data_IF_895973400349
#
_entry.id   IF_895973400349
#
_cell.length_a   1.000
_cell.length_b   1.000
_cell.length_c   1.000
_cell.angle_alpha   90.00
_cell.angle_beta   90.00
_cell.angle_gamma   90.00
#
_symmetry.space_group_name_H-M   'P 1'
#
loop_
_entity.id
_entity.type
_entity.pdbx_description
1 polymer ?
#
# COMPACT_ATOMS: atom_id res chain seq x y z
N UNK A 1 33.99 33.63 11.63
CA UNK A 1 32.13 33.85 10.62
C UNK A 1 31.42 32.92 11.85
N UNK A 2 30.54 33.53 12.10
CA UNK A 2 29.40 33.06 12.85
C UNK A 2 28.63 32.45 11.93
N UNK A 3 28.28 30.80 12.80
CA UNK A 3 27.45 29.88 12.12
C UNK A 3 26.15 29.78 12.74
N UNK A 4 25.78 30.62 13.91
CA UNK A 4 24.44 31.05 14.23
C UNK A 4 23.33 31.82 13.82
N UNK A 5 23.95 32.61 12.84
CA UNK A 5 23.27 33.97 12.06
C UNK A 5 23.06 33.75 10.52
N UNK A 6 21.73 33.88 9.81
CA UNK A 6 21.88 33.36 8.42
C UNK A 6 22.83 34.68 7.71
N UNK A 7 23.21 33.41 6.51
CA UNK A 7 24.20 34.34 5.90
C UNK A 7 24.05 35.16 4.60
N UNK A 8 22.50 34.97 4.61
CA UNK A 8 21.79 35.54 2.98
C UNK A 8 20.84 36.04 3.33
N UNK A 9 20.18 37.34 2.81
CA UNK A 9 18.81 37.56 2.79
C UNK A 9 18.03 36.20 2.73
N UNK A 10 18.21 35.34 1.61
CA UNK A 10 17.52 34.05 1.00
C UNK A 10 17.62 32.69 2.71
N UNK A 11 18.37 33.22 3.39
CA UNK A 11 18.75 32.30 4.71
C UNK A 11 17.28 32.89 5.40
N UNK A 12 17.78 34.18 5.79
CA UNK A 12 17.37 34.75 6.59
C UNK A 12 15.13 34.42 6.26
N UNK A 13 14.73 34.55 5.09
CA UNK A 13 13.83 34.23 4.81
C UNK A 13 13.18 32.66 4.72
N UNK A 14 14.38 31.69 4.92
CA UNK A 14 13.75 30.22 5.23
C UNK A 14 13.93 30.09 6.73
N UNK A 15 14.59 30.85 7.39
CA UNK A 15 14.53 30.94 8.96
C UNK A 15 13.46 31.19 9.61
N UNK A 16 12.91 32.79 8.78
CA UNK A 16 11.60 33.42 9.15
C UNK A 16 10.19 32.19 8.94
N UNK A 17 10.38 31.71 7.82
CA UNK A 17 9.19 30.62 7.82
C UNK A 17 9.39 29.42 8.57
N UNK A 18 10.85 28.93 8.40
CA UNK A 18 10.95 27.68 10.00
C UNK A 18 10.36 28.24 10.90
N UNK A 19 10.37 29.03 11.85
CA UNK A 19 10.46 29.97 13.43
C UNK A 19 9.10 29.10 13.66
N UNK A 20 8.17 28.96 12.94
CA UNK A 20 7.10 28.19 13.65
C UNK A 20 7.27 26.52 13.48
N UNK A 21 8.27 26.26 12.90
CA UNK A 21 8.22 24.57 13.07
C UNK A 21 9.36 23.92 13.78
N UNK A 22 8.95 22.78 14.56
CA UNK A 22 9.81 22.58 15.35
C UNK A 22 10.66 21.29 14.73
N UNK A 23 11.71 20.92 14.67
CA UNK A 23 12.61 19.83 13.99
C UNK A 23 12.33 18.63 15.15
N UNK A 24 11.99 17.56 14.88
CA UNK A 24 12.37 16.65 16.20
C UNK A 24 12.56 15.45 15.51
N UNK A 25 14.00 15.11 15.70
CA UNK A 25 14.61 13.66 15.11
C UNK A 25 14.04 12.15 15.30
N UNK A 26 12.54 12.49 15.04
CA UNK A 26 11.91 11.15 14.38
C UNK A 26 11.96 10.79 13.70
N UNK A 27 12.20 9.56 13.23
CA UNK A 27 11.44 8.84 11.90
C UNK A 27 9.72 9.29 11.18
N UNK A 28 10.00 10.26 10.71
CA UNK A 28 8.61 10.49 9.87
C UNK A 28 7.66 9.34 9.35
N UNK A 29 6.94 8.74 10.37
CA UNK A 29 6.11 7.32 10.08
C UNK A 29 4.71 8.08 10.22
N UNK A 30 4.06 8.47 8.88
CA UNK A 30 2.65 8.96 8.71
C UNK A 30 1.76 8.20 10.88
N UNK A 31 0.99 8.79 11.04
CA UNK A 31 0.18 8.96 11.95
C UNK A 31 -0.61 7.28 11.88
N UNK A 32 -1.24 6.96 10.69
CA UNK A 32 -1.81 6.10 10.42
C UNK A 32 -0.73 4.78 10.73
N UNK A 33 0.27 4.89 9.81
CA UNK A 33 1.36 3.90 10.24
C UNK A 33 1.64 3.48 11.59
N UNK A 34 1.47 4.64 12.19
CA UNK A 34 2.14 4.62 13.61
C UNK A 34 0.57 3.75 14.64
N UNK A 35 -0.17 3.77 14.19
CA UNK A 35 -1.52 3.53 15.08
C UNK A 35 -1.89 2.21 14.45
N UNK A 36 -1.37 1.84 13.01
CA UNK A 36 -1.66 0.34 12.67
C UNK A 36 -0.43 -0.68 13.44
N UNK A 37 1.15 -0.23 13.40
CA UNK A 37 1.90 -0.64 14.44
C UNK A 37 1.72 -0.97 15.38
N UNK A 38 0.97 -0.10 16.36
CA UNK A 38 0.48 -0.26 17.55
C UNK A 38 -0.02 -1.35 18.14
N UNK A 39 -1.18 -1.48 17.12
CA UNK A 39 -2.31 -2.81 16.83
C UNK A 39 -1.10 -3.85 17.17
N UNK A 40 -0.35 -3.71 16.12
CA UNK A 40 0.58 -5.52 15.48
C UNK A 40 1.45 -5.68 16.84
N UNK A 41 1.59 -4.48 17.51
CA UNK A 41 2.98 -4.93 18.50
C UNK A 41 1.89 -5.17 19.68
N UNK A 42 0.61 -5.09 20.01
CA UNK A 42 -0.76 -5.74 20.94
C UNK A 42 -0.95 -7.22 20.66
N UNK A 43 -1.19 -7.06 19.24
CA UNK A 43 -1.19 -8.88 18.78
C UNK A 43 -0.06 -9.57 19.32
N UNK A 44 1.39 -8.76 19.26
CA UNK A 44 2.54 -9.92 19.25
C UNK A 44 2.31 -9.92 21.08
N UNK A 45 2.14 -8.91 21.75
CA UNK A 45 2.36 -8.63 22.82
C UNK A 45 1.12 -9.77 23.96
N UNK A 46 -0.11 -10.38 22.91
CA UNK A 46 -1.39 -10.79 23.17
C UNK A 46 -0.38 -12.13 22.99
N UNK A 47 0.18 -12.62 21.86
CA UNK A 47 1.12 -13.92 21.60
C UNK A 47 2.12 -14.16 22.57
N UNK A 48 2.54 -13.20 22.80
CA UNK A 48 3.67 -13.49 24.05
C UNK A 48 3.06 -13.82 25.35
N UNK A 49 2.14 -13.12 26.18
CA UNK A 49 1.66 -13.36 27.19
C UNK A 49 0.98 -15.00 26.88
N UNK A 50 0.41 -15.72 25.97
CA UNK A 50 -0.24 -16.87 25.53
C UNK A 50 0.77 -17.91 26.00
N UNK A 51 2.17 -17.74 24.98
CA UNK A 51 2.84 -18.50 24.32
C UNK A 51 4.16 -18.89 24.74
N UNK A 52 4.65 -17.34 25.68
CA UNK A 52 6.31 -17.21 25.82
C UNK A 52 6.14 -16.79 27.17
N UNK A 53 5.40 -16.70 28.55
CA UNK A 53 4.95 -16.38 29.65
C UNK A 53 6.10 -15.06 29.92
N UNK A 54 5.52 -14.06 28.70
CA UNK A 54 6.51 -13.19 29.03
C UNK A 54 5.45 -12.08 28.14
N UNK A 55 4.96 -11.07 28.12
CA UNK A 55 5.32 -9.30 27.34
C UNK A 55 6.09 -8.37 26.60
N UNK A 56 5.78 -7.89 25.77
CA UNK A 56 6.39 -7.00 25.31
C UNK A 56 7.11 -6.11 25.81
N UNK A 57 7.06 -5.40 26.92
CA UNK A 57 7.74 -4.47 27.79
C UNK A 57 8.92 -5.33 28.92
N UNK A 58 9.28 -6.45 28.90
CA UNK A 58 9.93 -7.04 29.51
C UNK A 58 10.56 -7.41 28.36
N UNK A 59 9.96 -8.29 27.44
CA UNK A 59 10.59 -8.49 26.16
C UNK A 59 11.78 -6.82 25.25
N UNK A 60 11.39 -5.93 25.59
CA UNK A 60 12.09 -4.87 24.89
C UNK A 60 13.14 -4.87 26.08
N UNK A 61 12.90 -4.95 27.44
CA UNK A 61 14.56 -4.70 28.46
C UNK A 61 15.29 -5.90 28.22
N UNK A 62 15.03 -6.89 27.59
CA UNK A 62 16.03 -7.68 27.38
C UNK A 62 17.58 -7.38 27.37
N UNK A 63 18.67 -7.95 28.33
CA UNK A 63 20.03 -7.75 27.78
C UNK A 63 20.36 -7.60 26.27
N UNK A 64 21.69 -7.12 26.31
CA UNK A 64 21.85 -7.24 24.80
C UNK A 64 22.95 -8.29 24.60
N UNK A 65 23.43 -9.10 25.47
CA UNK A 65 23.50 -10.37 25.37
C UNK A 65 22.99 -11.25 24.76
N UNK A 66 21.58 -11.23 24.81
CA UNK A 66 20.33 -12.24 24.81
C UNK A 66 19.18 -11.50 23.98
N UNK A 67 19.89 -10.21 22.64
CA UNK A 67 19.18 -9.80 21.96
C UNK A 67 18.79 -10.85 20.83
N UNK A 68 19.22 -12.14 20.46
CA UNK A 68 19.28 -12.78 19.78
C UNK A 68 17.46 -13.61 19.95
N UNK A 69 17.06 -13.49 21.28
CA UNK A 69 15.46 -14.21 21.89
C UNK A 69 14.87 -13.57 21.19
N UNK A 70 15.13 -11.90 21.05
CA UNK A 70 13.84 -11.56 20.44
C UNK A 70 13.49 -11.72 18.60
N UNK A 71 14.78 -11.54 18.27
CA UNK A 71 14.60 -12.27 16.72
C UNK A 71 14.01 -13.54 16.87
N UNK A 72 14.42 -14.48 17.40
CA UNK A 72 13.68 -16.31 17.56
C UNK A 72 12.32 -15.98 17.96
N UNK A 73 11.50 -15.14 18.96
CA UNK A 73 10.14 -15.00 19.22
C UNK A 73 9.63 -14.62 18.33
N UNK A 74 10.14 -13.34 17.46
CA UNK A 74 9.53 -12.75 16.10
C UNK A 74 9.51 -14.09 14.90
N UNK A 75 10.50 -15.09 14.78
CA UNK A 75 10.53 -16.34 13.84
C UNK A 75 9.48 -17.01 14.12
N UNK A 76 9.64 -17.55 15.62
CA UNK A 76 7.85 -18.27 15.91
C UNK A 76 6.79 -17.70 15.61
N UNK A 77 6.71 -16.46 16.06
CA UNK A 77 5.10 -15.88 15.71
C UNK A 77 4.90 -15.40 14.58
N UNK A 78 6.14 -15.25 13.58
CA UNK A 78 5.79 -15.22 12.14
C UNK A 78 5.79 -16.21 11.70
N UNK A 79 6.02 -17.59 12.04
CA UNK A 79 5.91 -19.30 11.38
C UNK A 79 4.12 -18.87 11.96
N UNK A 80 3.67 -18.89 13.08
CA UNK A 80 2.38 -19.06 13.17
C UNK A 80 1.14 -18.25 12.59
N UNK A 81 1.46 -16.68 12.37
CA UNK A 81 1.19 -15.91 11.04
C UNK A 81 0.95 -16.54 9.68
N UNK A 82 1.54 -17.59 9.45
CA UNK A 82 1.78 -18.57 8.02
C UNK A 82 1.02 -19.25 7.84
N UNK A 83 1.02 -20.00 9.35
CA UNK A 83 0.35 -21.21 9.18
C UNK A 83 -0.99 -21.05 9.40
N UNK A 84 -1.32 -19.73 10.18
CA UNK A 84 -3.26 -19.22 10.29
C UNK A 84 -3.04 -18.70 8.71
N UNK A 85 -2.27 -18.79 7.39
CA UNK A 85 -2.79 -17.48 6.78
C UNK A 85 -3.06 -16.53 6.76
N UNK A 86 -2.15 -15.45 8.05
CA UNK A 86 -2.24 -14.08 7.44
C UNK A 86 -1.46 -13.42 6.59
N UNK A 87 -2.03 -12.61 6.50
CA UNK A 87 -1.32 -11.80 5.37
C UNK A 87 0.08 -11.00 5.76
N UNK A 88 0.95 -11.43 4.86
CA UNK A 88 3.21 -11.05 5.37
C UNK A 88 3.39 -9.94 5.89
N UNK A 89 2.22 -8.73 5.38
CA UNK A 89 2.55 -7.27 5.85
C UNK A 89 2.33 -7.55 7.32
N UNK A 90 1.72 -8.44 8.26
CA UNK A 90 1.66 -8.13 9.75
C UNK A 90 2.87 -8.98 10.41
N UNK A 91 3.79 -9.90 9.65
CA UNK A 91 4.73 -10.23 10.29
C UNK A 91 5.81 -9.16 9.89
N UNK A 92 5.80 -8.64 8.34
CA UNK A 92 6.88 -7.60 8.26
C UNK A 92 6.84 -6.46 9.39
N UNK A 93 5.76 -5.65 9.13
CA UNK A 93 5.61 -4.85 9.99
C UNK A 93 5.34 -4.85 11.31
N UNK A 94 5.49 -5.89 12.13
CA UNK A 94 6.10 -6.51 13.77
C UNK A 94 7.40 -6.30 14.09
N UNK A 95 7.97 -6.80 13.16
CA UNK A 95 9.60 -6.96 13.04
C UNK A 95 9.70 -5.53 12.88
N UNK A 96 9.31 -4.22 12.05
CA UNK A 96 9.73 -2.76 11.92
C UNK A 96 9.15 -2.21 13.27
N UNK A 97 8.08 -2.89 13.97
CA UNK A 97 7.08 -2.22 15.02
C UNK A 97 8.36 -2.74 16.45
N UNK A 98 9.03 -3.98 16.61
CA UNK A 98 9.95 -3.71 17.48
C UNK A 98 11.34 -3.38 16.98
N UNK A 99 11.57 -2.95 15.98
CA UNK A 99 12.97 -2.39 15.45
C UNK A 99 12.60 -1.12 15.73
N UNK A 100 11.81 -0.13 15.72
CA UNK A 100 11.15 1.04 15.96
C UNK A 100 10.86 1.18 17.49
N UNK A 101 10.54 0.46 18.36
CA UNK A 101 11.14 0.33 19.34
C UNK A 101 11.60 -0.01 20.30
N UNK A 102 12.75 -0.14 19.63
CA UNK A 102 14.60 -0.43 20.45
C UNK A 102 15.17 -0.67 19.27
N UNK A 103 15.59 0.64 18.07
CA UNK A 103 16.50 1.31 17.53
C UNK A 103 17.75 0.10 17.43
N UNK A 104 18.25 -0.06 18.23
CA UNK A 104 19.49 -0.64 18.52
C UNK A 104 20.04 -1.95 18.52
N UNK A 105 18.63 -2.70 18.23
CA UNK A 105 18.86 -4.24 17.82
C UNK A 105 18.08 -4.60 16.89
N UNK A 106 18.39 -3.67 15.59
CA UNK A 106 18.02 -3.92 14.72
C UNK A 106 19.19 -5.11 13.55
N UNK A 107 20.25 -5.06 13.78
CA UNK A 107 21.13 -5.78 13.25
C UNK A 107 20.93 -7.19 13.70
N UNK A 108 20.43 -7.49 14.96
CA UNK A 108 20.20 -8.96 15.72
C UNK A 108 18.75 -9.40 15.01
N UNK A 109 17.86 -8.78 14.27
CA UNK A 109 16.79 -9.26 13.68
C UNK A 109 16.65 -9.23 12.28
N UNK A 110 17.86 -10.17 12.09
CA UNK A 110 18.30 -10.87 10.48
C UNK A 110 17.71 -11.99 10.35
N UNK A 111 17.50 -12.97 11.31
CA UNK A 111 16.79 -14.07 11.33
C UNK A 111 15.40 -14.10 11.42
N UNK A 112 14.53 -13.28 11.49
CA UNK A 112 13.25 -12.73 11.55
C UNK A 112 13.14 -12.43 10.15
N UNK A 113 13.98 -11.60 9.69
CA UNK A 113 13.77 -10.80 7.83
C UNK A 113 13.94 -12.30 7.41
N UNK A 114 15.25 -12.97 7.38
CA UNK A 114 15.18 -14.58 6.87
C UNK A 114 14.08 -15.09 6.21
N UNK A 115 13.06 -15.01 7.76
CA UNK A 115 11.50 -16.01 7.44
C UNK A 115 11.10 -15.05 6.59
N UNK A 116 10.53 -13.77 6.96
CA UNK A 116 9.51 -13.07 6.33
C UNK A 116 10.44 -12.75 4.64
N UNK A 117 11.02 -13.19 4.57
CA UNK A 117 11.40 -13.16 2.79
C UNK A 117 11.48 -14.52 2.19
N UNK A 118 11.86 -15.71 3.15
CA UNK A 118 11.29 -16.87 2.29
C UNK A 118 9.82 -16.94 2.81
N UNK A 119 9.06 -16.44 3.39
CA UNK A 119 7.70 -16.43 3.26
C UNK A 119 7.11 -15.96 1.96
N UNK A 120 7.71 -14.74 1.60
CA UNK A 120 7.67 -14.17 0.03
C UNK A 120 7.62 -15.04 -0.80
N UNK A 121 8.70 -16.40 -0.76
CA UNK A 121 9.02 -16.91 -1.99
C UNK A 121 8.33 -18.37 -2.18
N UNK A 122 7.77 -18.42 -0.89
CA UNK A 122 6.67 -19.80 -0.25
C UNK A 122 5.36 -19.53 -0.74
N UNK A 123 4.95 -17.90 -0.51
CA UNK A 123 3.70 -17.65 -0.91
C UNK A 123 3.06 -17.43 -2.34
N UNK A 124 1.74 -17.77 -2.54
CA UNK A 124 1.43 -18.46 -4.13
C UNK A 124 1.01 -16.45 -4.82
N UNK A 125 1.89 -16.38 -5.24
CA UNK A 125 1.88 -14.61 -5.86
C UNK A 125 0.68 -14.39 -6.88
N UNK A 126 0.07 -13.80 -5.88
CA UNK A 126 -1.03 -13.19 -7.04
C UNK A 126 -0.94 -11.52 -7.58
N UNK A 127 0.13 -11.52 -8.57
CA UNK A 127 -0.23 -10.60 -9.19
C UNK A 127 -1.56 -9.90 -9.77
N UNK A 128 -2.00 -8.54 -9.21
CA UNK A 128 -3.02 -7.59 -9.45
C UNK A 128 -2.63 -7.04 -10.57
N UNK A 129 -3.55 -7.69 -10.86
CA UNK A 129 -3.85 -7.20 -12.32
C UNK A 129 -4.45 -6.18 -13.08
N UNK A 130 -4.31 -5.43 -13.79
CA UNK A 130 -4.77 -3.60 -14.00
C UNK A 130 -6.33 -4.20 -14.65
N UNK A 131 -7.30 -3.59 -13.96
CA UNK A 131 -8.63 -3.33 -14.43
C UNK A 131 -8.97 -3.26 -16.37
N UNK A 132 -9.38 -4.59 -16.58
CA UNK A 132 -9.59 -4.67 -17.89
C UNK A 132 -10.04 -3.62 -18.90
N UNK A 133 -10.56 -2.95 -19.28
CA UNK A 133 -11.47 -1.71 -20.02
C UNK A 133 -12.98 -2.18 -20.09
N UNK A 134 -13.25 -3.46 -20.67
CA UNK A 134 -14.22 -3.77 -20.27
C UNK A 134 -14.44 -4.24 -19.19
N UNK A 135 -13.79 -4.47 -18.25
CA UNK A 135 -14.92 -4.88 -16.74
C UNK A 135 -15.32 -3.22 -16.08
N UNK A 136 -14.19 -2.37 -16.57
CA UNK A 136 -14.37 -0.74 -16.35
C UNK A 136 -15.72 -0.13 -16.61
N UNK A 137 -15.84 -0.32 -17.82
CA UNK A 137 -17.35 -0.16 -18.92
C UNK A 137 -18.44 -0.87 -18.22
N UNK A 138 -18.11 -2.57 -17.75
CA UNK A 138 -19.42 -2.58 -17.20
C UNK A 138 -19.84 -2.30 -16.04
N UNK A 139 -18.68 -1.64 -15.04
CA UNK A 139 -18.75 -1.49 -13.54
C UNK A 139 -19.42 -0.43 -14.03
N UNK A 140 -18.75 0.76 -14.79
CA UNK A 140 -19.52 2.22 -15.12
C UNK A 140 -21.13 2.09 -15.56
N UNK A 141 -21.27 1.30 -16.43
CA UNK A 141 -22.75 0.74 -16.83
C UNK A 141 -23.81 0.85 -15.54
N UNK A 142 -23.42 -0.45 -14.72
CA UNK A 142 -24.05 -0.87 -13.29
C UNK A 142 -24.45 0.39 -12.40
N UNK A 143 -22.66 1.48 -12.25
CA UNK A 143 -23.18 2.01 -11.65
C UNK A 143 -24.28 2.81 -11.93
N UNK A 144 -24.36 3.83 -13.14
CA UNK A 144 -25.01 4.74 -13.85
C UNK A 144 -26.39 4.30 -13.65
N UNK A 145 -26.84 3.02 -14.06
CA UNK A 145 -28.06 2.46 -13.97
C UNK A 145 -28.63 2.21 -12.73
N UNK A 146 -27.90 2.10 -11.95
CA UNK A 146 -28.22 2.03 -10.23
C UNK A 146 -28.34 3.65 -9.90
N UNK A 147 -28.18 4.70 -10.64
CA UNK A 147 -28.13 6.15 -10.00
C UNK A 147 -26.55 6.31 -9.18
N UNK A 148 -26.07 5.57 -9.18
CA UNK A 148 -24.69 5.91 -8.61
C UNK A 148 -23.29 6.38 -9.51
N UNK A 149 -23.71 7.79 -9.77
CA UNK A 149 -23.04 9.09 -10.65
C UNK A 149 -21.85 8.89 -9.93
N UNK A 150 -21.70 9.25 -9.05
CA UNK A 150 -20.64 9.72 -7.94
C UNK A 150 -19.33 8.23 -8.19
N UNK A 151 -20.37 7.66 -7.93
CA UNK A 151 -19.10 6.11 -8.33
C UNK A 151 -18.99 6.05 -9.41
N UNK A 152 -19.50 6.48 -10.76
CA UNK A 152 -19.03 6.51 -11.70
C UNK A 152 -18.09 7.27 -12.42
N UNK A 153 -18.26 8.52 -11.52
CA UNK A 153 -17.21 9.27 -11.88
C UNK A 153 -15.92 8.97 -11.63
N UNK A 154 -15.90 8.65 -10.02
CA UNK A 154 -14.86 7.97 -9.15
C UNK A 154 -14.05 6.87 -9.99
N UNK A 155 -14.47 6.24 -10.31
CA UNK A 155 -13.79 4.99 -10.62
C UNK A 155 -13.25 5.30 -12.54
N UNK A 156 -14.11 6.01 -13.27
CA UNK A 156 -13.52 6.79 -14.61
C UNK A 156 -12.77 7.07 -14.31
N UNK A 157 -12.35 8.53 -13.25
CA UNK A 157 -11.63 9.21 -13.04
C UNK A 157 -10.09 8.64 -12.53
N UNK A 158 -10.48 7.49 -11.64
CA UNK A 158 -8.86 6.69 -11.61
C UNK A 158 -8.72 6.11 -12.05
N UNK A 159 -9.38 5.41 -12.97
CA UNK A 159 -8.93 4.60 -14.19
C UNK A 159 -8.15 5.32 -15.47
N UNK A 160 -8.69 6.09 -15.61
CA UNK A 160 -8.52 6.84 -17.10
C UNK A 160 -6.90 8.36 -16.70
N UNK A 161 -7.48 8.57 -15.40
CA UNK A 161 -6.06 9.16 -14.83
C UNK A 161 -4.93 8.85 -14.34
N UNK A 162 -5.33 6.94 -13.74
CA UNK A 162 -4.03 5.81 -13.17
C UNK A 162 -3.90 6.79 -12.07
N UNK A 163 -4.96 6.89 -11.50
CA UNK A 163 -4.62 7.60 -9.75
C UNK A 163 -4.74 6.75 -9.02
N UNK A 164 -4.05 7.08 -7.92
CA UNK A 164 -4.22 5.77 -6.65
C UNK A 164 -5.65 6.49 -6.18
N UNK A 165 -6.24 5.05 -5.48
CA UNK A 165 -7.95 5.99 -5.15
C UNK A 165 -7.63 7.14 -4.17
N UNK A 166 -6.71 7.33 -3.04
CA UNK A 166 -6.44 7.91 -2.20
C UNK A 166 -6.33 9.04 -2.32
N UNK A 167 -5.88 9.38 -4.02
CA UNK A 167 -5.63 11.02 -4.37
C UNK A 167 -7.04 11.20 -4.36
N UNK A 168 -7.40 10.40 -5.26
CA UNK A 168 -8.87 10.63 -5.39
C UNK A 168 -10.12 10.67 -4.23
N UNK A 169 -9.49 10.37 -3.36
CA UNK A 169 -10.73 10.55 -2.33
C UNK A 169 -10.25 11.93 -1.40
N UNK A 170 -9.08 12.15 -1.07
CA UNK A 170 -8.74 13.18 -0.80
C UNK A 170 -8.54 14.58 -1.83
N UNK A 171 -9.05 14.61 -2.80
CA UNK A 171 -9.44 15.63 -4.01
C UNK A 171 -11.22 16.00 -3.78
N UNK A 172 -10.62 17.70 -3.81
CA UNK A 172 -11.78 18.30 -3.88
C UNK A 172 -12.23 18.98 -5.43
N UNK A 173 -13.55 19.37 -5.46
CA UNK A 173 -13.89 19.90 -6.88
C UNK A 173 -12.76 20.85 -6.88
N UNK A 174 -12.21 21.79 -5.99
CA UNK A 174 -11.16 22.72 -6.89
C UNK A 174 -9.89 22.13 -7.47
N UNK A 175 -9.87 20.86 -6.88
CA UNK A 175 -8.34 20.00 -7.98
C UNK A 175 -8.97 19.42 -8.81
N UNK A 176 -10.14 19.27 -9.00
CA UNK A 176 -10.82 18.81 -10.80
C UNK A 176 -10.67 19.85 -11.48
N UNK A 177 -9.94 20.16 -12.71
CA UNK A 177 -10.31 20.98 -13.72
C UNK A 177 -10.92 20.81 -14.57
N UNK A 178 -12.13 20.84 -14.89
CA UNK A 178 -13.05 20.44 -16.20
C UNK A 178 -12.81 21.42 -16.97
N UNK A 179 -13.19 20.79 -18.50
CA UNK A 179 -13.24 22.21 -19.59
C UNK A 179 -13.89 23.54 -19.12
N UNK A 180 -15.15 23.09 -18.65
CA UNK A 180 -15.92 24.14 -18.41
C UNK A 180 -15.20 25.23 -16.95
N UNK A 181 -14.03 25.35 -16.67
CA UNK A 181 -13.29 25.95 -15.75
C UNK A 181 -11.85 25.95 -16.30
N UNK A 182 -11.73 26.11 -17.63
CA UNK A 182 -10.45 26.22 -18.03
C UNK A 182 -10.61 27.30 -18.98
N UNK A 183 -9.93 27.59 -19.77
CA UNK A 183 -9.76 28.19 -21.08
C UNK A 183 -10.70 28.03 -22.14
N UNK A 184 -11.11 28.41 -23.06
CA UNK A 184 -11.68 27.93 -24.16
C UNK A 184 -10.95 26.87 -25.30
N UNK A 185 -11.89 26.16 -25.92
CA UNK A 185 -11.26 24.94 -26.60
C UNK A 185 -10.69 23.56 -25.87
N UNK A 186 -10.38 24.06 -24.24
CA UNK A 186 -9.96 23.13 -23.30
C UNK A 186 -10.64 21.46 -23.77
N UNK A 187 -10.12 20.27 -24.09
CA UNK A 187 -11.60 19.15 -24.25
C UNK A 187 -10.98 18.21 -23.04
N UNK A 188 -10.40 17.90 -22.23
CA UNK A 188 -9.41 17.37 -21.28
C UNK A 188 -9.70 17.61 -19.85
N UNK A 189 -9.53 16.72 -18.96
CA UNK A 189 -9.78 17.33 -17.34
C UNK A 189 -8.76 17.09 -16.96
N UNK A 190 -8.62 17.89 -15.65
CA UNK A 190 -6.54 18.10 -15.17
C UNK A 190 -7.18 17.61 -13.75
N UNK A 191 -6.67 16.64 -13.20
CA UNK A 191 -6.72 16.18 -11.38
C UNK A 191 -4.95 16.84 -11.06
N UNK A 192 -5.37 17.79 -10.11
CA UNK A 192 -4.02 18.38 -9.35
C UNK A 192 -3.86 17.15 -8.18
N UNK A 193 -2.45 17.06 -7.80
CA UNK A 193 -2.27 16.05 -7.12
C UNK A 193 -1.57 16.88 -5.64
N UNK A 194 -2.21 17.03 -4.86
CA UNK A 194 -2.13 17.97 -3.52
C UNK A 194 -0.62 17.02 -2.99
N UNK A 195 -1.10 15.36 -2.38
CA UNK A 195 0.06 15.49 -1.58
C UNK A 195 0.46 13.61 -1.90
N UNK A 196 1.53 13.63 -3.04
CA UNK A 196 1.71 12.40 -3.41
C UNK A 196 2.21 11.55 -2.50
N UNK A 197 2.00 10.54 -2.52
CA UNK A 197 3.15 9.30 -1.15
C UNK A 197 4.27 9.78 -1.02
N UNK A 198 4.92 10.32 -2.86
CA UNK A 198 6.36 9.90 -2.83
C UNK A 198 6.88 11.60 -2.13
N UNK A 199 5.75 12.64 -1.91
CA UNK A 199 6.14 14.17 -1.28
C UNK A 199 7.51 14.25 -0.32
N UNK A 200 7.82 13.37 0.26
CA UNK A 200 9.15 13.25 1.13
C UNK A 200 10.52 12.88 -0.28
N UNK A 201 10.44 12.42 -1.46
CA UNK A 201 11.45 12.33 -1.67
C UNK A 201 11.49 12.87 -3.78
N UNK A 202 10.40 13.17 -3.88
CA UNK A 202 10.29 13.42 -5.40
C UNK A 202 9.27 14.60 -5.49
N UNK A 203 8.85 15.41 -6.83
CA UNK A 203 8.05 16.66 -6.73
C UNK A 203 7.41 16.57 -6.36
N UNK A 204 6.85 18.10 -5.78
CA UNK A 204 5.87 18.56 -4.60
C UNK A 204 4.66 18.70 -4.89
N UNK A 205 3.94 19.31 -6.73
CA UNK A 205 3.21 19.08 -7.29
C UNK A 205 2.95 17.87 -8.80
N UNK A 206 2.32 17.23 -8.41
CA UNK A 206 1.77 16.50 -9.91
C UNK A 206 0.32 16.30 -10.22
N UNK A 207 -0.06 16.43 -11.44
CA UNK A 207 -1.34 16.77 -11.70
C UNK A 207 -1.30 15.39 -13.35
N UNK A 208 -3.15 14.64 -12.83
CA UNK A 208 -3.40 13.62 -13.75
C UNK A 208 -3.82 14.43 -15.06
N UNK A 209 -3.63 13.79 -16.33
CA UNK A 209 -4.18 14.54 -17.50
C UNK A 209 -5.31 13.33 -17.89
N UNK A 210 -7.01 13.91 -18.25
CA UNK A 210 -7.36 12.86 -18.46
C UNK A 210 -8.11 13.53 -20.13
N UNK A 211 -7.84 12.31 -21.39
CA UNK A 211 -8.12 12.90 -22.21
C UNK A 211 -9.58 12.13 -23.17
N UNK A 212 -9.94 11.41 -22.42
CA UNK A 212 -11.87 10.26 -23.13
C UNK A 212 -12.50 11.46 -23.02
N UNK A 213 -13.01 11.93 -23.83
CA UNK A 213 -14.06 12.92 -24.05
C UNK A 213 -15.19 12.27 -23.34
N UNK A 214 -15.60 11.21 -23.41
CA UNK A 214 -16.59 10.16 -22.52
C UNK A 214 -16.03 10.20 -21.45
N UNK A 215 -15.31 10.19 -20.75
CA UNK A 215 -15.24 10.43 -19.37
C UNK A 215 -15.20 11.51 -18.98
N UNK A 216 -14.36 12.69 -19.34
CA UNK A 216 -14.62 14.04 -19.18
C UNK A 216 -15.85 14.51 -18.76
N UNK A 217 -16.91 14.03 -20.12
CA UNK A 217 -18.30 14.19 -20.50
C UNK A 217 -18.79 13.39 -18.61
N UNK A 218 -18.50 12.45 -18.60
CA UNK A 218 -18.72 11.74 -17.40
C UNK A 218 -18.38 12.36 -15.93
N UNK A 219 -17.52 12.84 -15.65
CA UNK A 219 -16.76 13.71 -14.72
C UNK A 219 -17.43 15.10 -14.61
N UNK A 220 -17.65 15.56 -15.49
CA UNK A 220 -18.35 16.95 -16.06
C UNK A 220 -19.95 16.66 -15.07
N UNK A 221 -20.67 15.83 -15.26
CA UNK A 221 -22.06 15.60 -15.07
C UNK A 221 -21.97 15.10 -13.50
N UNK A 222 -20.75 13.95 -13.08
CA UNK A 222 -20.94 13.62 -11.49
C UNK A 222 -20.13 15.38 -10.98
N UNK A 223 -19.35 16.25 -10.83
CA UNK A 223 -18.85 16.43 -10.20
C UNK A 223 -18.95 18.56 -10.68
N UNK A 224 -19.33 18.49 -11.97
CA UNK A 224 -19.18 20.00 -12.31
C UNK A 224 -20.23 20.95 -11.24
N UNK A 225 -21.30 20.45 -10.73
CA UNK A 225 -22.43 21.13 -9.94
C UNK A 225 -21.75 21.14 -8.68
N UNK A 226 -20.68 20.68 -7.86
CA UNK A 226 -20.49 20.59 -6.70
C UNK A 226 -19.95 21.56 -6.38
N UNK A 227 -19.67 21.85 -5.13
CA UNK A 227 -19.09 23.05 -4.74
C UNK A 227 -17.60 23.20 -4.61
N UNK A 228 -17.23 24.17 -4.54
CA UNK A 228 -15.33 24.01 -5.33
C UNK A 228 -14.34 23.64 -3.96
N UNK A 229 -14.99 23.27 -2.83
CA UNK A 229 -14.63 23.13 -1.18
C UNK A 229 -15.26 21.66 -0.98
N UNK A 230 -16.09 20.84 -1.69
CA UNK A 230 -16.32 19.86 -1.31
C UNK A 230 -15.68 18.56 -1.80
N UNK A 231 -15.39 17.46 -1.61
CA UNK A 231 -14.65 16.44 -1.85
C UNK A 231 -15.73 15.80 -2.73
N UNK A 232 -14.67 15.32 -3.92
CA UNK A 232 -15.00 14.68 -4.93
C UNK A 232 -16.00 13.43 -4.36
N UNK A 233 -15.60 12.91 -3.65
CA UNK A 233 -16.12 11.33 -2.70
C UNK A 233 -16.22 12.38 -1.32
N UNK A 234 -17.69 12.49 -0.72
CA UNK A 234 -17.86 13.10 0.18
C UNK A 234 -17.74 11.63 1.14
N UNK A 235 -17.91 10.77 1.20
CA UNK A 235 -18.13 10.16 2.23
C UNK A 235 -16.82 8.74 2.62
N UNK A 236 -16.87 7.40 3.15
CA UNK A 236 -15.66 6.97 3.79
C UNK A 236 -15.04 5.82 2.54
N UNK A 237 -13.82 5.92 2.63
CA UNK A 237 -13.31 4.71 1.94
C UNK A 237 -14.01 3.48 2.01
N UNK A 238 -14.33 3.18 3.22
CA UNK A 238 -14.49 2.15 3.06
C UNK A 238 -15.98 1.44 2.83
N UNK A 239 -17.14 2.64 2.71
CA UNK A 239 -18.43 2.88 1.77
C UNK A 239 -17.97 2.55 0.20
N UNK A 240 -16.88 3.48 -0.30
CA UNK A 240 -16.68 3.30 -1.45
C UNK A 240 -16.52 1.86 -2.52
N UNK A 241 -15.42 1.36 -1.25
CA UNK A 241 -14.84 -0.22 -1.31
C UNK A 241 -16.20 -1.44 -1.19
N UNK A 242 -17.26 -0.85 -0.08
CA UNK A 242 -18.47 -1.80 -0.31
C UNK A 242 -19.44 -1.71 -1.51
N UNK A 243 -19.25 -0.50 -2.11
CA UNK A 243 -20.46 -0.48 -3.40
C UNK A 243 -19.26 -0.43 -4.32
N UNK A 244 -17.90 -0.74 -4.50
CA UNK A 244 -17.39 -1.48 -5.76
C UNK A 244 -17.31 -3.27 -5.74
N UNK A 245 -17.38 -3.24 -4.34
CA UNK A 245 -18.05 -5.05 -4.50
C UNK A 245 -19.29 -5.19 -4.41
N UNK A 246 -19.94 -4.46 -4.20
CA UNK A 246 -21.87 -4.59 -4.95
C UNK A 246 -21.60 -4.59 -6.43
N UNK A 247 -20.96 -3.64 -7.35
CA UNK A 247 -20.36 -4.02 -8.34
C UNK A 247 -19.86 -4.94 -9.12
N UNK A 248 -18.63 -5.54 -8.72
CA UNK A 248 -18.04 -6.67 -9.03
C UNK A 248 -19.19 -8.04 -8.53
N UNK A 249 -19.86 -8.14 -7.28
CA UNK A 249 -20.54 -9.14 -7.47
C UNK A 249 -21.84 -9.17 -8.53
N UNK A 250 -22.54 -8.04 -9.46
CA UNK A 250 -23.49 -8.45 -9.98
C UNK A 250 -23.22 -8.52 -11.60
N UNK A 251 -21.36 -8.65 -11.47
CA UNK A 251 -20.79 -9.31 -13.11
C UNK A 251 -19.96 -10.69 -12.68
N UNK A 252 -20.71 -11.23 -11.54
CA UNK A 252 -19.47 -12.71 -10.63
C UNK A 252 -17.88 -12.30 -11.20
N UNK A 253 -17.81 -11.03 -10.87
CA UNK A 253 -16.43 -10.84 -10.81
C UNK A 253 -15.54 -11.10 -9.11
N UNK A 254 -16.29 -11.82 -8.28
CA UNK A 254 -15.82 -11.77 -6.79
C UNK A 254 -15.42 -12.97 -7.29
N UNK A 255 -14.01 -13.32 -6.55
CA UNK A 255 -13.06 -14.64 -6.89
C UNK A 255 -13.62 -15.71 -6.03
N UNK A 256 -13.97 -17.14 -6.73
CA UNK A 256 -14.57 -17.84 -5.78
C UNK A 256 -13.01 -17.79 -4.56
N UNK A 257 -13.44 -18.39 -3.95
CA UNK A 257 -12.58 -18.74 -2.65
C UNK A 257 -11.75 -20.15 -2.99
N UNK A 258 -10.50 -19.87 -3.64
CA UNK A 258 -9.38 -20.78 -4.20
C UNK A 258 -9.19 -21.54 -2.61
N UNK A 259 -9.56 -22.73 -2.72
CA UNK A 259 -9.69 -23.97 -1.45
C UNK A 259 -8.33 -24.37 -2.28
N UNK A 260 -7.58 -24.42 -1.28
CA UNK A 260 -6.35 -25.17 -1.53
C UNK A 260 -6.47 -26.50 -2.07
N UNK A 261 -6.45 -26.62 -3.96
CA UNK A 261 -6.36 -27.88 -4.45
C UNK A 261 -5.56 -28.63 -3.75
N UNK A 262 -5.64 -30.09 -2.85
CA UNK A 262 -5.18 -30.54 -2.27
C UNK A 262 -4.07 -31.16 -3.95
N UNK A 263 -3.30 -31.17 -3.91
CA UNK A 263 -1.93 -31.58 -4.68
C UNK A 263 -2.17 -33.54 -4.44
N UNK A 264 -2.54 -34.15 -5.17
CA UNK A 264 -2.01 -35.35 -5.07
C UNK A 264 -0.73 -35.84 -4.82
N UNK A 265 -0.10 -36.80 -4.30
CA UNK A 265 1.63 -36.83 -3.88
C UNK A 265 1.45 -37.57 -5.26
N UNK A 266 2.49 -37.18 -6.00
CA UNK A 266 3.16 -37.97 -7.54
C UNK A 266 3.46 -39.18 -6.43
N UNK A 267 3.54 -40.58 -6.78
CA UNK A 267 4.03 -41.45 -7.05
C UNK A 267 5.27 -40.86 -7.62
N UNK A 268 5.94 -41.72 -6.65
CA UNK A 268 7.63 -41.87 -7.37
C UNK A 268 7.72 -43.68 -7.39
N UNK A 269 8.08 -43.57 -9.19
CA UNK A 269 8.05 -45.02 -9.49
C UNK A 269 8.53 -44.87 -10.80
N UNK A 270 10.12 -44.91 -11.31
CA UNK A 270 10.76 -45.66 -11.54
C UNK A 270 12.10 -46.04 -12.04
N UNK A 271 12.62 -46.15 -11.75
CA UNK A 271 14.81 -46.19 -12.12
C UNK A 271 14.60 -47.17 -13.13
N UNK A 272 16.00 -46.40 -13.89
CA UNK A 272 16.91 -47.15 -14.47
C UNK A 272 16.74 -47.35 -16.26
N UNK A 273 17.56 -47.73 -16.97
CA UNK A 273 19.29 -47.37 -17.16
C UNK A 273 19.28 -46.64 -18.46
N UNK A 274 20.66 -46.26 -18.88
CA UNK A 274 21.51 -46.87 -19.88
C UNK A 274 21.18 -45.68 -21.34
N UNK A 275 22.49 -45.05 -21.92
CA UNK A 275 22.90 -45.02 -22.75
C UNK A 275 24.55 -44.39 -22.91
N UNK A 276 25.51 -45.73 -23.44
CA UNK A 276 26.78 -45.06 -23.59
C UNK A 276 27.12 -44.41 -25.01
N UNK A 277 27.64 -43.44 -25.31
CA UNK A 277 29.03 -43.08 -26.17
C UNK A 277 29.63 -42.24 -25.65
N UNK A 278 30.69 -43.10 -25.90
CA UNK A 278 32.09 -42.71 -26.23
C UNK A 278 32.30 -41.47 -26.48
N UNK A 279 33.80 -40.88 -26.55
CA UNK A 279 34.83 -40.50 -27.42
C UNK A 279 36.61 -41.19 -27.29
N UNK A 280 36.78 -41.81 -28.97
CA UNK A 280 37.74 -42.41 -28.73
C UNK A 280 39.78 -41.11 -28.66
N UNK A 281 39.76 -41.57 -27.78
CA UNK A 281 41.50 -41.28 -27.73
C UNK A 281 42.11 -40.95 -28.59
N UNK A 282 43.04 -40.23 -29.15
CA UNK A 282 44.23 -39.54 -30.05
C UNK A 282 45.67 -39.76 -29.07
N UNK A 283 46.22 -41.19 -29.39
CA UNK A 283 47.88 -41.03 -29.51
C UNK A 283 48.15 -41.14 -27.67
#
# INVERSE_FOLDING_TARGET
MDLSAPRTPADARRAELRRPLQIVADRVIRPVTRANRARLLEDFDGWLRTTQDTNLADLLKTPWEQVERISALLVQFGQQLFRTGSPYYRCSETINGIAAARPGIRRSLSAAWDLAFAWLTEEPHAHHRALPKGILLAVLSAALTWGWLLEAGVFALAWSGLLRIGEVLAATRKDLILPRDAAPDTTFALLQIRAPKTRGRAAKHQASHVDPPDVVELLDLAFGALPQTSRLWPMSAGTLRRRFKLLQARFGLMAPMVLPTLSSPRSDQEAQPGCSIAPRIRT
#
